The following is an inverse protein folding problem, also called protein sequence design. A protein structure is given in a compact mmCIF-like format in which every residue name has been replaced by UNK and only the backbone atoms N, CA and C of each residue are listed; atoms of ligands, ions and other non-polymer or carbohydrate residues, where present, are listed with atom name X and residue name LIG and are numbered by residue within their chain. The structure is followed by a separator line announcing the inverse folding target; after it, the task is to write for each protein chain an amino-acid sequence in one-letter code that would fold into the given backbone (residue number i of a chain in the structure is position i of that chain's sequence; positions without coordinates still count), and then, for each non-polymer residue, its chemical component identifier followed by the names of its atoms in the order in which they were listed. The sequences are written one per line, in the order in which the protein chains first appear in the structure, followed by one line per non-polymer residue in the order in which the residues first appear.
data_IF_965343167593
#
_entry.id   IF_965343167593
#
_cell.length_a   1.000
_cell.length_b   1.000
_cell.length_c   1.000
_cell.angle_alpha   90.00
_cell.angle_beta   90.00
_cell.angle_gamma   90.00
#
_symmetry.space_group_name_H-M   'P 1'
#
loop_
_entity.id
_entity.type
_entity.pdbx_description
1 polymer ?
#
# COMPACT_ATOMS: atom_id res chain seq x y z
N UNK A 1 -27.23 -54.22 42.88
CA UNK A 1 -27.21 -53.72 41.61
C UNK A 1 -27.73 -52.26 41.87
N UNK A 2 -26.93 -51.07 41.54
CA UNK A 2 -26.69 -49.20 41.87
C UNK A 2 -27.47 -49.27 40.37
N UNK A 3 -28.46 -48.24 40.96
CA UNK A 3 -29.00 -46.83 39.95
C UNK A 3 -28.59 -45.76 40.48
N UNK A 4 -27.77 -45.12 39.53
CA UNK A 4 -27.34 -43.07 39.90
C UNK A 4 -28.20 -42.43 38.98
N UNK A 5 -28.76 -41.53 40.03
CA UNK A 5 -29.43 -40.46 39.76
C UNK A 5 -28.27 -39.19 38.57
N UNK A 6 -28.98 -38.72 37.12
CA UNK A 6 -28.23 -38.09 36.39
C UNK A 6 -29.37 -36.94 35.94
N UNK A 7 -29.05 -35.56 36.57
CA UNK A 7 -29.78 -34.40 36.45
C UNK A 7 -29.20 -33.63 35.30
N UNK A 8 -29.45 -33.83 34.36
CA UNK A 8 -29.10 -32.81 33.21
C UNK A 8 -30.07 -31.35 32.97
N UNK A 9 -28.66 -30.47 34.01
CA UNK A 9 -28.58 -29.07 33.84
C UNK A 9 -28.24 -28.66 32.54
N UNK A 10 -29.86 -28.10 31.32
CA UNK A 10 -29.41 -27.25 30.37
C UNK A 10 -28.94 -25.83 30.38
N UNK A 11 -27.51 -25.37 30.24
CA UNK A 11 -26.73 -24.29 30.05
C UNK A 11 -27.28 -23.74 28.93
N UNK A 12 -28.22 -22.50 28.83
CA UNK A 12 -28.21 -21.77 27.35
C UNK A 12 -27.25 -20.79 27.97
N UNK A 13 -25.92 -20.71 27.15
CA UNK A 13 -24.77 -19.99 26.49
C UNK A 13 -25.28 -19.30 25.74
N UNK A 14 -25.77 -17.84 25.92
CA UNK A 14 -25.62 -16.68 24.99
C UNK A 14 -23.89 -16.07 25.11
N UNK A 15 -23.25 -16.69 23.78
CA UNK A 15 -22.23 -16.06 23.77
C UNK A 15 -22.14 -15.52 21.94
N UNK A 16 -22.50 -15.07 21.28
CA UNK A 16 -21.73 -14.33 20.30
C UNK A 16 -21.08 -13.17 20.52
N UNK A 17 -20.61 -12.40 21.39
CA UNK A 17 -19.64 -11.40 21.00
C UNK A 17 -18.97 -11.10 19.74
N UNK A 18 -19.83 -10.82 18.76
CA UNK A 18 -18.74 -10.33 17.51
C UNK A 18 -17.74 -9.58 18.00
N UNK A 19 -16.43 -9.86 18.24
CA UNK A 19 -15.46 -9.29 17.80
C UNK A 19 -15.44 -8.75 17.02
N UNK A 20 -15.89 -6.96 16.60
CA UNK A 20 -15.67 -6.81 15.49
C UNK A 20 -14.39 -6.48 15.34
N UNK A 21 -13.26 -6.80 14.06
CA UNK A 21 -12.14 -7.13 13.80
C UNK A 21 -11.61 -5.83 13.77
N UNK A 22 -11.20 -4.77 14.59
CA UNK A 22 -10.70 -3.67 14.73
C UNK A 22 -9.48 -3.96 13.93
N UNK A 23 -9.75 -2.80 12.65
CA UNK A 23 -8.71 -2.65 11.33
C UNK A 23 -7.56 -2.65 12.47
N UNK A 24 -6.23 -2.77 12.23
CA UNK A 24 -5.33 -2.82 12.84
C UNK A 24 -5.00 -1.28 12.16
N UNK A 25 -5.50 -0.34 13.01
CA UNK A 25 -5.14 1.18 12.61
C UNK A 25 -3.52 1.35 12.80
N UNK A 26 -2.33 1.61 11.61
CA UNK A 26 -1.31 2.20 11.75
C UNK A 26 -1.06 2.80 12.52
N UNK A 27 -0.11 2.70 13.51
CA UNK A 27 -0.31 3.30 14.99
C UNK A 27 0.39 4.89 14.12
N UNK A 28 -0.31 5.60 14.74
CA UNK A 28 -0.12 6.86 14.68
C UNK A 28 1.52 7.12 14.55
N UNK A 29 2.57 7.16 14.00
CA UNK A 29 4.06 7.67 14.54
C UNK A 29 4.37 8.57 15.07
N UNK A 30 5.14 8.58 16.34
CA UNK A 30 5.30 9.80 17.10
C UNK A 30 5.93 10.84 15.67
N UNK A 31 6.17 11.83 15.96
CA UNK A 31 6.47 13.22 15.61
C UNK A 31 7.22 12.99 15.04
N UNK A 32 8.32 13.49 13.97
CA UNK A 32 9.50 12.92 13.58
C UNK A 32 10.39 14.33 13.73
N UNK A 33 11.75 13.65 14.06
CA UNK A 33 12.59 14.96 13.80
C UNK A 33 12.85 15.97 12.83
N UNK A 34 12.49 15.26 11.61
CA UNK A 34 12.31 15.93 10.67
C UNK A 34 10.61 16.50 10.37
N UNK A 35 10.12 16.61 11.02
CA UNK A 35 8.56 16.85 10.84
C UNK A 35 8.33 18.66 10.44
N UNK A 36 9.53 19.51 10.94
CA UNK A 36 9.52 20.91 10.48
C UNK A 36 10.44 20.94 8.86
N UNK A 37 11.48 19.51 8.61
CA UNK A 37 12.02 19.84 7.36
C UNK A 37 10.23 19.27 6.37
N UNK A 38 9.51 18.18 7.32
CA UNK A 38 8.59 17.89 6.05
C UNK A 38 7.43 19.15 5.73
N UNK A 39 7.65 20.32 6.76
CA UNK A 39 6.58 21.33 7.03
C UNK A 39 7.16 22.34 5.89
N UNK A 40 8.16 22.39 5.25
CA UNK A 40 9.27 23.25 4.52
C UNK A 40 9.14 22.53 2.92
N UNK A 41 8.88 21.89 2.92
CA UNK A 41 8.62 20.22 1.61
C UNK A 41 6.94 21.42 0.92
N UNK A 42 5.92 21.78 1.94
CA UNK A 42 4.92 23.12 1.59
C UNK A 42 5.61 24.45 0.84
N UNK A 43 6.26 24.60 0.34
CA UNK A 43 7.00 25.96 -0.04
C UNK A 43 6.80 25.59 -1.72
N UNK A 44 6.52 26.32 -2.64
CA UNK A 44 7.03 26.08 -3.94
C UNK A 44 7.99 26.23 -4.63
N UNK A 45 8.93 27.08 -3.40
CA UNK A 45 9.92 27.33 -3.71
C UNK A 45 11.18 26.15 -4.08
N UNK A 46 10.94 25.16 -3.66
CA UNK A 46 11.41 23.93 -4.12
C UNK A 46 13.13 23.41 -3.93
N UNK A 47 13.67 24.65 -2.90
CA UNK A 47 14.77 24.65 -2.77
C UNK A 47 15.28 23.19 -1.61
N UNK A 48 15.89 22.47 -1.90
CA UNK A 48 16.53 21.46 -1.44
C UNK A 48 17.07 21.83 0.20
N UNK A 49 16.33 21.56 1.11
CA UNK A 49 16.48 21.98 2.73
C UNK A 49 17.54 20.51 3.31
N UNK A 50 18.81 20.67 4.01
CA UNK A 50 19.74 19.91 4.46
C UNK A 50 19.84 20.36 6.00
N UNK A 51 19.37 19.26 7.28
CA UNK A 51 19.61 19.63 8.16
C UNK A 51 20.42 18.93 8.99
N UNK A 52 21.59 18.77 9.66
CA UNK A 52 22.53 18.52 10.54
C UNK A 52 22.24 17.84 11.85
N UNK A 53 22.34 16.94 12.40
CA UNK A 53 21.91 16.88 13.94
C UNK A 53 22.98 15.57 14.64
N UNK A 54 22.94 14.97 16.21
CA UNK A 54 23.81 14.15 16.35
C UNK A 54 23.29 13.61 17.56
N UNK A 55 22.78 12.53 17.71
CA UNK A 55 22.15 11.27 18.48
C UNK A 55 22.77 9.86 18.39
N UNK A 56 22.41 9.48 19.45
CA UNK A 56 23.17 7.93 19.95
C UNK A 56 21.77 6.58 19.23
N UNK A 57 21.84 6.51 17.99
CA UNK A 57 20.93 5.86 17.02
C UNK A 57 20.75 4.81 17.43
N UNK A 58 22.23 3.68 17.62
CA UNK A 58 21.81 2.27 18.30
C UNK A 58 22.05 1.69 19.50
N UNK A 59 21.84 2.96 20.18
CA UNK A 59 22.21 3.19 22.10
C UNK A 59 23.32 2.95 22.36
N UNK A 60 24.22 2.95 21.89
CA UNK A 60 25.77 2.10 22.34
C UNK A 60 26.40 2.87 23.46
N UNK A 61 25.53 4.23 23.80
CA UNK A 61 26.49 5.61 24.50
C UNK A 61 26.93 6.67 23.56
N UNK A 62 27.44 6.50 22.30
CA UNK A 62 27.96 7.28 21.59
C UNK A 62 27.27 8.04 20.68
N UNK A 63 27.59 9.35 20.12
CA UNK A 63 27.01 9.90 19.48
C UNK A 63 27.21 10.01 17.86
N UNK A 64 25.93 9.54 17.14
CA UNK A 64 26.29 9.09 15.61
C UNK A 64 26.03 10.65 15.05
N UNK A 65 26.43 11.19 13.75
CA UNK A 65 26.24 12.42 13.13
C UNK A 65 25.29 11.93 12.14
N UNK A 66 24.13 12.46 11.49
CA UNK A 66 23.35 12.81 10.82
C UNK A 66 23.11 13.86 9.87
N UNK A 67 22.65 13.28 8.86
CA UNK A 67 22.84 14.70 7.88
C UNK A 67 21.22 14.09 7.02
N UNK A 68 19.91 14.82 7.72
CA UNK A 68 18.50 14.72 6.85
C UNK A 68 18.78 15.62 5.66
N UNK A 69 18.19 15.24 4.81
CA UNK A 69 17.65 16.56 3.42
C UNK A 69 16.59 15.65 2.84
N UNK A 70 15.83 16.95 2.54
CA UNK A 70 14.57 16.84 1.42
C UNK A 70 14.81 17.89 0.30
N UNK A 71 13.92 16.88 -0.32
CA UNK A 71 13.86 17.29 -1.40
C UNK A 71 12.17 16.87 -2.35
N UNK A 72 12.04 17.63 -3.07
CA UNK A 72 10.57 17.92 -3.43
C UNK A 72 10.01 18.91 -4.80
N UNK A 73 9.70 18.49 -5.69
CA UNK A 73 9.08 18.98 -6.98
C UNK A 73 7.35 18.34 -7.45
N UNK A 74 6.95 18.80 -8.45
CA UNK A 74 5.36 18.50 -8.80
C UNK A 74 4.84 16.84 -9.14
N UNK A 75 6.30 16.09 -9.24
CA UNK A 75 5.70 15.00 -9.65
C UNK A 75 6.63 13.63 -9.05
N UNK A 76 7.48 14.20 -7.64
CA UNK A 76 8.33 13.23 -6.96
C UNK A 76 8.33 14.28 -5.83
N UNK A 77 9.25 13.42 -3.99
CA UNK A 77 9.39 14.29 -2.85
C UNK A 77 9.99 12.53 -2.44
N UNK A 78 11.31 13.25 -2.27
CA UNK A 78 11.91 12.13 -1.18
C UNK A 78 12.66 12.96 0.25
N UNK A 79 12.64 12.58 0.96
CA UNK A 79 13.83 12.44 2.37
C UNK A 79 14.67 11.66 2.39
N UNK A 80 16.41 11.83 2.17
CA UNK A 80 17.08 10.98 2.36
C UNK A 80 17.87 11.18 3.64
N UNK A 81 18.32 10.27 4.52
CA UNK A 81 18.89 10.05 6.07
C UNK A 81 20.48 9.39 5.60
N UNK A 82 21.38 10.41 5.82
CA UNK A 82 22.61 9.85 5.80
C UNK A 82 23.29 9.77 7.01
N UNK A 83 23.87 8.41 7.50
CA UNK A 83 24.25 7.97 8.71
C UNK A 83 25.70 7.94 9.07
N UNK A 84 26.42 8.71 9.57
CA UNK A 84 27.72 8.08 10.43
C UNK A 84 27.87 7.78 11.89
N UNK A 85 27.99 6.53 11.90
CA UNK A 85 28.05 5.40 13.20
C UNK A 85 29.38 6.34 13.65
N UNK A 86 29.37 6.21 14.85
CA UNK A 86 30.81 6.50 15.89
C UNK A 86 31.62 5.53 15.70
N UNK A 87 31.03 3.76 15.21
CA UNK A 87 32.22 3.06 14.68
C UNK A 87 32.79 3.29 13.28
N UNK A 88 32.33 4.45 13.23
CA UNK A 88 32.97 4.87 11.59
C UNK A 88 32.54 3.93 9.99
N UNK A 89 31.39 3.09 10.77
CA UNK A 89 30.32 3.05 9.19
C UNK A 89 29.15 3.67 9.27
N UNK A 90 29.16 4.16 8.04
CA UNK A 90 28.09 4.53 7.14
C UNK A 90 27.00 4.32 6.23
N UNK A 91 25.74 4.98 5.95
CA UNK A 91 25.33 4.60 4.97
C UNK A 91 24.07 5.67 4.73
N UNK A 92 23.38 5.46 3.66
CA UNK A 92 22.36 6.55 3.29
C UNK A 92 21.09 5.72 3.04
N UNK A 93 19.69 6.17 3.23
CA UNK A 93 18.64 5.78 3.36
C UNK A 93 17.82 6.63 2.77
N UNK A 94 16.72 6.31 1.39
CA UNK A 94 15.83 7.22 1.33
C UNK A 94 14.30 6.71 1.36
N UNK A 95 14.07 7.94 2.24
CA UNK A 95 12.52 7.57 2.02
C UNK A 95 11.40 9.02 0.49
N UNK A 96 10.84 8.00 -0.43
CA UNK A 96 10.21 8.84 -1.34
C UNK A 96 9.77 8.26 -2.66
N UNK A 97 9.19 8.95 -3.22
CA UNK A 97 8.42 8.09 -4.11
C UNK A 97 7.75 9.14 -5.56
N UNK A 98 7.37 9.00 -6.65
CA UNK A 98 6.96 9.52 -7.46
C UNK A 98 5.14 9.72 -6.55
N UNK A 99 4.84 11.11 -6.70
CA UNK A 99 3.16 11.20 -6.17
C UNK A 99 2.37 10.59 -7.24
N UNK A 100 3.01 10.30 -7.78
CA UNK A 100 2.63 9.21 -8.84
C UNK A 100 2.44 7.62 -9.15
N UNK A 101 3.36 6.96 -8.09
CA UNK A 101 3.20 5.67 -7.53
C UNK A 101 2.28 5.53 -6.62
N UNK A 102 1.72 4.13 -6.72
CA UNK A 102 0.84 3.63 -5.76
C UNK A 102 2.13 2.44 -4.29
N UNK A 103 3.19 2.25 -4.98
CA UNK A 103 3.59 1.81 -3.94
C UNK A 103 5.12 2.01 -4.41
N UNK A 104 6.42 2.20 -3.80
CA UNK A 104 7.75 2.53 -3.61
C UNK A 104 8.80 1.27 -3.15
N UNK A 105 9.73 0.97 -3.20
CA UNK A 105 10.98 0.16 -2.61
C UNK A 105 12.09 1.05 -2.49
N UNK A 106 12.44 0.57 -1.32
CA UNK A 106 14.15 1.02 -0.77
C UNK A 106 14.64 0.08 -0.42
N UNK A 107 15.91 -0.69 -0.82
CA UNK A 107 16.77 -1.50 0.08
C UNK A 107 17.39 -0.81 1.41
N UNK A 108 17.19 -2.36 2.16
CA UNK A 108 17.26 -1.65 3.59
C UNK A 108 18.87 -1.82 3.43
N UNK A 109 19.86 -1.42 3.95
CA UNK A 109 21.22 -1.31 4.13
C UNK A 109 21.81 -2.28 4.76
N UNK A 110 22.73 -2.90 4.53
CA UNK A 110 23.06 -4.46 5.76
C UNK A 110 23.50 -4.40 6.99
N UNK A 111 23.87 -2.58 7.39
CA UNK A 111 23.72 -2.65 8.34
C UNK A 111 22.31 -2.30 9.29
N UNK A 112 21.68 -1.93 8.79
CA UNK A 112 20.47 -2.21 9.46
C UNK A 112 19.46 -3.10 9.69
N UNK A 113 19.63 -4.06 8.47
CA UNK A 113 19.41 -5.19 8.99
C UNK A 113 19.94 -6.34 9.68
N UNK A 114 21.45 -6.28 10.16
CA UNK A 114 21.83 -6.80 11.67
C UNK A 114 21.75 -5.73 12.56
N UNK A 115 21.04 -4.65 12.55
CA UNK A 115 20.91 -3.73 13.71
C UNK A 115 19.58 -3.44 13.91
N UNK A 116 18.52 -4.54 14.40
CA UNK A 116 17.38 -4.12 14.48
C UNK A 116 17.04 -2.63 14.77
N UNK A 117 17.65 -2.42 16.29
CA UNK A 117 16.99 -1.20 17.22
C UNK A 117 17.77 -0.02 16.08
N UNK A 118 18.98 0.12 15.37
CA UNK A 118 19.39 1.21 14.85
C UNK A 118 18.15 1.16 13.34
N UNK A 119 18.04 0.35 13.12
CA UNK A 119 16.95 0.34 11.72
C UNK A 119 15.19 0.90 12.55
N UNK A 120 14.97 0.36 13.75
CA UNK A 120 13.89 1.06 14.20
C UNK A 120 13.61 2.35 14.66
N UNK A 121 15.12 3.01 14.61
CA UNK A 121 15.32 4.51 15.14
C UNK A 121 15.54 5.17 13.63
N UNK A 122 16.16 5.21 12.87
CA UNK A 122 15.99 4.90 11.07
C UNK A 122 14.59 5.11 10.76
N UNK A 123 13.67 3.76 11.03
CA UNK A 123 12.40 4.27 10.44
C UNK A 123 11.34 5.18 11.38
N UNK A 124 11.77 5.02 12.92
CA UNK A 124 10.64 6.86 13.07
C UNK A 124 11.18 7.54 12.74
N UNK A 125 12.47 7.77 12.00
CA UNK A 125 13.43 9.43 11.10
C UNK A 125 12.49 9.47 9.92
N UNK A 126 12.08 8.07 9.23
CA UNK A 126 11.75 8.50 7.63
C UNK A 126 10.48 8.14 7.26
N UNK A 127 10.32 7.09 8.31
CA UNK A 127 8.83 6.55 7.42
C UNK A 127 7.71 6.08 8.49
N UNK A 128 6.62 6.10 7.93
CA UNK A 128 5.34 5.71 9.06
C UNK A 128 5.77 4.27 8.79
N UNK A 129 6.20 3.32 9.33
CA UNK A 129 6.20 1.83 9.44
C UNK A 129 5.19 1.28 10.24
N UNK A 130 4.11 0.40 9.84
CA UNK A 130 3.16 -0.47 10.41
C UNK A 130 3.68 -1.67 9.98
N UNK A 131 3.25 -2.29 10.85
CA UNK A 131 3.65 -3.69 11.33
C UNK A 131 2.58 -4.71 10.00
N UNK A 132 2.11 -4.64 9.90
CA UNK A 132 1.19 -5.25 8.76
C UNK A 132 1.01 -4.56 7.50
N UNK A 133 0.25 -5.11 6.53
CA UNK A 133 0.10 -4.46 5.04
C UNK A 133 -1.40 -4.27 5.09
N UNK A 134 -2.16 -3.24 4.86
CA UNK A 134 -3.19 -3.41 4.48
C UNK A 134 -3.91 -4.43 3.51
N UNK A 135 -5.11 -4.54 3.18
CA UNK A 135 -6.10 -5.59 2.09
C UNK A 135 -5.47 -5.06 0.57
N UNK A 136 -5.71 -3.61 0.53
CA UNK A 136 -5.32 -3.23 -1.17
C UNK A 136 -3.81 -3.70 -1.12
N UNK A 137 -2.95 -3.05 -0.52
CA UNK A 137 -1.23 -3.73 -0.77
C UNK A 137 -0.78 -4.75 -0.29
N UNK A 138 -1.98 -5.79 0.19
CA UNK A 138 -1.40 -7.12 0.28
C UNK A 138 -1.77 -7.85 -1.06
N UNK A 139 -3.13 -7.55 -1.46
CA UNK A 139 -3.61 -7.71 -2.77
C UNK A 139 -2.48 -7.64 -4.19
N UNK A 140 -1.94 -6.40 -4.02
CA UNK A 140 -0.42 -6.00 -4.52
C UNK A 140 0.78 -6.82 -4.52
N UNK A 141 1.14 -7.07 -2.81
CA UNK A 141 2.68 -7.65 -2.48
C UNK A 141 2.31 -8.97 -3.11
N UNK A 142 1.43 -10.03 -2.56
CA UNK A 142 1.19 -11.35 -2.20
C UNK A 142 0.44 -12.15 -3.00
N UNK A 143 -0.29 -11.50 -3.74
CA UNK A 143 -1.88 -12.19 -4.45
C UNK A 143 -1.11 -12.66 -5.71
N UNK A 144 -0.25 -14.19 -6.02
CA UNK A 144 -0.33 -14.25 -7.52
C UNK A 144 -1.61 -14.23 -8.04
N UNK A 145 -1.76 -13.82 -9.75
CA UNK A 145 -2.87 -13.98 -10.03
C UNK A 145 -3.76 -15.43 -10.13
N UNK A 146 -4.61 -15.32 -9.30
CA UNK A 146 -5.28 -16.31 -8.87
C UNK A 146 -5.32 -17.06 -7.71
N UNK A 147 -5.05 -16.00 -6.69
CA UNK A 147 -5.03 -15.89 -5.04
C UNK A 147 -6.54 -15.92 -4.50
N UNK A 148 -7.30 -16.73 -3.91
CA UNK A 148 -9.12 -16.60 -3.14
C UNK A 148 -9.25 -15.34 -3.14
N UNK A 149 -10.00 -14.59 -3.12
CA UNK A 149 -10.58 -13.49 -2.35
C UNK A 149 -10.50 -13.50 -0.90
N UNK A 150 -9.87 -12.12 -0.44
CA UNK A 150 -9.72 -12.22 0.80
C UNK A 150 -10.99 -11.33 1.64
N UNK A 151 -11.83 -11.58 2.05
CA UNK A 151 -12.95 -10.41 2.51
C UNK A 151 -12.44 -10.38 4.45
N UNK A 152 -12.51 -8.45 4.24
CA UNK A 152 -12.18 -8.06 5.28
C UNK A 152 -13.22 -7.16 6.41
N UNK A 153 -13.54 -7.62 7.61
CA UNK A 153 -14.74 -7.40 8.11
C UNK A 153 -14.80 -5.80 8.16
N UNK A 154 -16.15 -5.26 8.12
CA UNK A 154 -16.73 -3.70 7.52
C UNK A 154 -17.04 -3.11 7.08
N UNK A 155 -17.06 -2.20 6.52
CA UNK A 155 -17.33 -1.43 5.16
C UNK A 155 -15.68 -1.13 4.89
N UNK A 156 -15.66 -1.12 3.37
CA UNK A 156 -14.06 -0.31 3.10
C UNK A 156 -14.23 1.24 3.29
N UNK A 157 -12.75 1.12 3.69
CA UNK A 157 -11.92 2.10 4.60
C UNK A 157 -10.81 3.05 3.05
N UNK A 158 -10.93 4.22 2.70
CA UNK A 158 -9.54 4.66 2.56
C UNK A 158 -8.56 4.34 2.80
N UNK A 159 -7.75 3.44 1.89
CA UNK A 159 -5.92 3.03 2.11
C UNK A 159 -5.53 4.19 2.39
N UNK A 160 -4.95 4.01 3.45
CA UNK A 160 -3.65 4.49 4.33
C UNK A 160 -2.46 4.84 3.84
N UNK A 161 -1.43 5.51 3.63
CA UNK A 161 -0.49 5.69 2.94
C UNK A 161 0.36 5.19 4.51
N UNK A 162 1.38 4.11 3.99
CA UNK A 162 2.41 3.64 5.03
C UNK A 162 3.76 3.00 4.50
N UNK A 163 4.61 2.41 5.19
CA UNK A 163 5.83 1.83 4.87
C UNK A 163 5.71 0.55 5.58
N UNK A 164 6.09 -0.52 5.34
CA UNK A 164 6.45 -1.75 6.26
C UNK A 164 7.64 -2.32 5.99
N UNK A 165 8.68 -2.86 6.63
CA UNK A 165 9.67 -3.74 6.53
C UNK A 165 9.61 -4.63 6.02
N UNK A 166 9.81 -5.34 5.23
CA UNK A 166 10.44 -6.85 4.39
C UNK A 166 11.17 -7.77 4.87
N UNK A 167 10.98 -8.95 4.87
CA UNK A 167 12.68 -9.82 5.13
C UNK A 167 12.60 -11.15 4.76
N UNK A 168 10.84 -11.99 3.93
CA UNK A 168 10.94 -12.91 3.69
C UNK A 168 11.70 -12.99 2.57
N UNK A 169 12.36 -14.09 2.26
CA UNK A 169 13.00 -14.44 0.99
C UNK A 169 12.13 -14.57 -0.41
N UNK A 170 11.18 -15.10 0.45
CA UNK A 170 10.45 -14.80 -1.36
C UNK A 170 9.65 -13.68 -1.63
N UNK A 171 9.21 -12.85 -0.78
CA UNK A 171 8.56 -11.89 -0.88
C UNK A 171 9.51 -10.78 -1.61
N UNK A 172 10.82 -10.57 -0.68
CA UNK A 172 12.23 -10.05 -1.69
C UNK A 172 12.36 -10.51 -3.14
N UNK A 173 12.65 -11.86 -2.94
CA UNK A 173 13.05 -12.11 -4.71
C UNK A 173 12.20 -11.60 -5.48
N UNK A 174 10.40 -11.88 -5.33
CA UNK A 174 9.38 -11.61 -6.24
C UNK A 174 9.49 -10.45 -6.44
N UNK A 175 9.76 -9.06 -5.34
CA UNK A 175 9.58 -8.01 -5.16
C UNK A 175 11.04 -7.45 -6.11
N UNK A 176 12.16 -7.82 -5.92
CA UNK A 176 13.67 -7.26 -6.53
C UNK A 176 13.18 -7.90 -8.43
N UNK A 177 12.59 -9.13 -8.40
CA UNK A 177 12.04 -9.52 -9.92
C UNK A 177 11.51 -8.02 -10.58
N UNK A 178 10.57 -7.46 -9.95
CA UNK A 178 9.48 -6.62 -10.50
C UNK A 178 10.42 -5.03 -10.63
N UNK A 179 11.56 -4.73 -9.66
CA UNK A 179 12.04 -3.79 -9.73
C UNK A 179 13.43 -4.03 -10.45
N UNK A 180 14.25 -5.45 -10.29
CA UNK A 180 15.49 -5.20 -11.12
C UNK A 180 15.82 -4.11 -12.23
N UNK A 181 15.16 -3.96 -13.40
CA UNK A 181 15.30 -2.87 -14.10
C UNK A 181 15.07 -1.17 -13.79
N UNK A 182 15.13 -1.20 -12.14
CA UNK A 182 14.93 0.32 -11.74
C UNK A 182 16.36 0.60 -11.30
N UNK A 183 16.77 1.74 -11.29
CA UNK A 183 17.88 2.89 -11.51
C UNK A 183 18.55 2.36 -10.50
N UNK A 184 17.84 2.75 -9.17
CA UNK A 184 18.82 2.05 -7.58
C UNK A 184 18.85 0.02 -7.76
N UNK A 185 18.66 -0.38 -8.72
CA UNK A 185 18.95 -1.79 -8.72
C UNK A 185 19.84 -2.28 -9.72
N UNK A 186 19.81 -1.52 -11.29
CA UNK A 186 20.46 -1.91 -11.70
C UNK A 186 21.89 -2.18 -11.77
N UNK A 187 22.24 -3.01 -12.33
CA UNK A 187 23.41 -3.92 -12.07
C UNK A 187 23.47 -4.89 -10.75
N UNK A 188 22.79 -4.93 -10.21
CA UNK A 188 22.90 -5.60 -8.51
C UNK A 188 22.91 -7.11 -9.51
N UNK A 189 23.52 -7.92 -8.86
CA UNK A 189 23.42 -9.47 -9.16
C UNK A 189 23.09 -10.19 -8.20
N UNK A 190 22.98 -9.49 -7.35
CA UNK A 190 21.83 -10.24 -5.99
C UNK A 190 21.00 -9.67 -4.99
N UNK A 191 19.53 -9.82 -4.82
CA UNK A 191 18.67 -8.90 -4.56
C UNK A 191 19.21 -8.33 -2.81
N UNK A 192 18.61 -7.05 -2.54
CA UNK A 192 18.81 -6.69 -0.78
C UNK A 192 18.10 -7.72 -0.19
N UNK A 193 18.51 -7.66 1.02
CA UNK A 193 18.32 -8.76 2.25
C UNK A 193 17.19 -8.42 3.27
N UNK A 194 16.60 -7.13 2.64
CA UNK A 194 15.46 -6.64 3.06
C UNK A 194 15.27 -5.47 2.30
N UNK A 195 13.71 -5.24 2.52
CA UNK A 195 12.78 -4.21 1.42
C UNK A 195 12.47 -3.40 2.57
N UNK A 196 12.58 -1.67 2.58
CA UNK A 196 11.33 -0.92 3.16
C UNK A 196 9.83 -0.80 1.52
N UNK A 197 8.42 -1.20 1.88
CA UNK A 197 8.14 -1.04 0.94
C UNK A 197 6.52 0.11 1.29
N UNK A 198 6.79 1.12 0.65
CA UNK A 198 6.23 2.42 0.90
C UNK A 198 5.13 2.18 0.17
N UNK A 199 4.02 2.75 0.58
CA UNK A 199 2.62 2.62 -0.34
C UNK A 199 1.52 3.69 -0.08
N UNK A 200 1.73 4.24 -1.30
CA UNK A 200 0.94 5.26 -1.33
C UNK A 200 -0.51 5.01 -1.12
N UNK A 201 -1.44 4.92 -0.11
CA UNK A 201 -2.71 4.62 -0.40
C UNK A 201 -3.64 5.88 -0.57
N UNK A 202 -3.51 7.09 -0.87
CA UNK A 202 -3.54 8.42 -0.66
C UNK A 202 -4.32 8.44 -2.02
N UNK A 203 -2.83 7.96 -2.97
CA UNK A 203 -3.12 8.37 -4.69
C UNK A 203 -4.72 6.72 -5.06
N UNK A 204 -5.69 5.96 -4.13
CA UNK A 204 -6.89 5.71 -4.64
C UNK A 204 -7.64 6.42 -4.10
N UNK A 205 -8.12 7.57 -3.65
CA UNK A 205 -9.08 8.75 -4.01
C UNK A 205 -9.89 8.74 -4.99
N UNK A 206 -10.70 8.52 -5.05
CA UNK A 206 -11.56 8.65 -6.68
C UNK A 206 -11.79 10.05 -6.72
N UNK A 207 -12.09 10.56 -6.06
CA UNK A 207 -12.13 12.50 -6.47
C UNK A 207 -11.61 13.11 -4.78
N UNK A 208 -10.91 14.17 -4.73
CA UNK A 208 -10.54 14.99 -3.50
C UNK A 208 -11.20 14.96 -2.64
N UNK A 209 -12.89 14.51 -2.85
CA UNK A 209 -13.94 14.22 -1.81
C UNK A 209 -14.15 12.98 -1.40
N UNK A 210 -13.85 11.98 -2.29
CA UNK A 210 -14.45 10.64 -2.59
C UNK A 210 -13.32 9.41 -2.29
N UNK A 211 -13.27 8.73 -1.59
CA UNK A 211 -12.51 7.72 -1.79
C UNK A 211 -13.09 6.45 -2.47
N UNK A 212 -14.48 6.47 -2.60
CA UNK A 212 -14.68 5.15 -2.77
C UNK A 212 -15.95 5.76 -3.69
N UNK A 213 -16.05 5.48 -5.50
CA UNK A 213 -17.14 5.66 -6.14
C UNK A 213 -17.71 4.65 -6.14
N UNK A 214 -19.26 4.42 -6.12
CA UNK A 214 -20.07 2.84 -6.18
C UNK A 214 -20.28 2.95 -7.88
N UNK A 215 -20.74 1.62 -8.42
CA UNK A 215 -20.33 1.56 -10.05
C UNK A 215 -21.61 0.87 -10.54
N UNK A 216 -21.52 -0.59 -9.42
CA UNK A 216 -23.21 -1.39 -9.55
C UNK A 216 -23.15 -1.92 -8.53
N UNK A 217 -24.35 -2.41 -8.57
CA UNK A 217 -25.29 -3.45 -7.56
C UNK A 217 -25.70 -4.44 -8.04
N UNK A 218 -25.79 -5.62 -7.52
CA UNK A 218 -26.43 -6.91 -7.49
C UNK A 218 -26.94 -7.69 -6.26
N UNK A 219 -27.72 -7.11 -6.19
CA UNK A 219 -28.54 -8.09 -4.58
C UNK A 219 -27.72 -6.97 -3.25
N UNK A 220 -27.11 -8.02 -3.01
CA UNK A 220 -26.44 -7.36 -1.80
C UNK A 220 -25.23 -7.01 -1.89
N UNK A 221 -24.40 -7.14 -2.78
CA UNK A 221 -23.25 -6.97 -3.54
C UNK A 221 -23.36 -5.52 -4.44
N UNK A 222 -22.19 -4.66 -3.48
CA UNK A 222 -21.47 -3.62 -4.32
C UNK A 222 -20.21 -3.71 -4.90
N UNK A 223 -20.25 -3.17 -6.25
CA UNK A 223 -18.71 -2.48 -6.75
C UNK A 223 -18.26 -1.37 -6.20
N UNK A 224 -17.17 -1.07 -5.77
CA UNK A 224 -16.62 0.03 -5.63
C UNK A 224 -15.87 0.58 -6.15
N UNK A 225 -14.79 1.44 -6.99
CA UNK A 225 -14.29 1.83 -7.36
C UNK A 225 -13.01 3.01 -6.58
N UNK A 226 -11.71 2.79 -6.72
CA UNK A 226 -10.74 3.48 -6.45
C UNK A 226 -10.20 4.37 -7.43
N UNK A 227 -9.57 5.24 -7.82
CA UNK A 227 -8.94 5.97 -8.40
C UNK A 227 -7.92 4.61 -9.50
N UNK A 228 -7.51 3.49 -8.40
CA UNK A 228 -6.24 2.65 -8.91
C UNK A 228 -6.71 1.31 -8.49
N UNK A 229 -7.85 1.04 -8.55
CA UNK A 229 -8.57 -0.76 -7.99
C UNK A 229 -9.77 -0.64 -7.53
N UNK A 230 -10.15 -1.69 -7.71
CA UNK A 230 -12.09 -2.20 -7.58
C UNK A 230 -11.95 -2.89 -6.69
N UNK A 231 -13.02 -3.20 -5.71
CA UNK A 231 -13.59 -3.74 -4.72
C UNK A 231 -14.87 -4.36 -4.81
N UNK A 232 -15.26 -5.56 -3.80
CA UNK A 232 -16.50 -5.86 -3.48
C UNK A 232 -16.89 -5.48 -2.38
N UNK A 233 -18.50 -5.00 -2.15
CA UNK A 233 -18.96 -5.03 -0.85
C UNK A 233 -19.80 -5.40 -0.76
N UNK A 234 -19.84 -6.60 0.33
CA UNK A 234 -21.58 -7.52 0.65
C UNK A 234 -21.78 -7.14 1.87
N UNK A 235 -22.88 -6.45 1.86
CA UNK A 235 -23.52 -4.95 2.64
C UNK A 235 -24.07 -6.27 3.46
N UNK A 236 -24.91 -7.56 2.96
CA UNK A 236 -25.14 -8.33 4.39
C UNK A 236 -24.48 -9.31 5.32
N UNK A 237 -23.50 -9.00 4.81
CA UNK A 237 -21.97 -9.88 5.92
C UNK A 237 -21.34 -8.74 6.26
N UNK A 238 -21.63 -7.69 6.15
CA UNK A 238 -20.86 -6.18 6.20
C UNK A 238 -19.54 -6.82 6.15
N UNK A 239 -18.88 -7.15 5.29
CA UNK A 239 -17.51 -7.06 4.50
C UNK A 239 -17.31 -6.94 3.18
N UNK A 240 -15.85 -6.55 2.68
CA UNK A 240 -15.65 -5.96 1.71
C UNK A 240 -14.09 -6.99 1.28
N UNK A 241 -13.49 -7.11 -0.42
CA UNK A 241 -12.42 -7.69 -0.54
C UNK A 241 -11.79 -6.97 -2.09
N UNK A 242 -10.87 -7.02 -2.20
CA UNK A 242 -9.99 -6.11 -3.05
C UNK A 242 -10.30 -7.10 -4.28
N UNK A 243 -10.93 -6.88 -5.40
CA UNK A 243 -11.22 -7.48 -6.43
C UNK A 243 -9.86 -7.03 -7.40
N UNK A 244 -9.54 -6.05 -7.70
CA UNK A 244 -8.14 -5.66 -8.80
C UNK A 244 -7.75 -4.70 -8.24
N UNK A 245 -6.33 -4.16 -7.98
CA UNK A 245 -5.19 -2.84 -7.79
C UNK A 245 -4.33 -3.04 -9.14
N UNK A 246 -3.91 -1.53 -9.59
CA UNK A 246 -3.28 -1.42 -10.04
C UNK A 246 -1.39 -1.68 -9.51
N UNK A 247 -0.85 -2.63 -10.16
CA UNK A 247 0.47 -3.19 -9.63
C UNK A 247 1.28 -1.62 -10.04
N UNK A 248 1.16 -0.73 -11.52
CA UNK A 248 2.33 0.32 -11.35
C UNK A 248 2.37 -0.27 -12.82
N UNK A 249 3.68 0.97 -13.16
CA UNK A 249 4.59 1.37 -14.36
C UNK A 249 3.97 2.35 -15.20
N UNK A 250 3.32 3.33 -14.78
CA UNK A 250 3.25 4.87 -14.91
C UNK A 250 2.49 5.61 -14.05
N UNK A 251 2.57 6.79 -15.09
CA UNK A 251 1.99 7.90 -14.06
C UNK A 251 0.65 8.14 -13.30
N UNK A 252 0.45 7.85 -12.21
CA UNK A 252 -1.34 7.43 -12.09
C UNK A 252 -2.06 8.98 -11.44
N UNK A 253 -1.65 9.98 -11.79
CA UNK A 253 -2.22 11.38 -12.23
C UNK A 253 -3.59 10.97 -13.16
N UNK A 254 -3.99 9.79 -13.43
CA UNK A 254 -5.03 9.66 -14.27
C UNK A 254 -6.14 8.13 -13.56
N UNK A 255 -6.83 8.08 -13.50
CA UNK A 255 -7.23 6.95 -12.77
C UNK A 255 -7.25 5.69 -14.09
N UNK A 256 -6.66 4.86 -12.98
CA UNK A 256 -6.04 3.16 -13.89
C UNK A 256 -7.74 2.28 -14.05
N UNK A 257 -7.94 2.45 -12.80
CA UNK A 257 -9.44 1.49 -12.71
C UNK A 257 -10.47 2.74 -13.68
N UNK A 258 -11.06 2.29 -15.18
CA UNK A 258 -12.29 2.82 -15.71
C UNK A 258 -13.96 2.84 -15.35
N UNK A 259 -14.02 1.39 -15.04
CA UNK A 259 -14.98 0.56 -14.82
C UNK A 259 -14.74 -1.02 -14.52
N UNK A 260 -16.44 -1.13 -13.46
CA UNK A 260 -15.93 -2.76 -13.32
C UNK A 260 -17.32 -2.85 -13.28
N UNK A 261 -18.25 -4.34 -13.42
CA UNK A 261 -19.49 -4.75 -13.63
C UNK A 261 -19.19 -5.72 -13.39
N UNK A 262 -20.85 -6.05 -13.43
CA UNK A 262 -20.78 -8.03 -12.44
C UNK A 262 -21.28 -8.43 -14.53
N UNK A 263 -20.08 -10.08 -14.68
CA UNK A 263 -20.85 -10.58 -15.62
C UNK A 263 -21.21 -12.56 -15.05
N UNK A 264 -21.44 -12.77 -15.98
CA UNK A 264 -21.63 -14.36 -15.77
C UNK A 264 -20.61 -15.08 -15.00
N UNK A 265 -19.79 -14.44 -15.00
CA UNK A 265 -18.49 -15.40 -14.53
C UNK A 265 -17.71 -14.62 -13.03
N UNK A 266 -18.02 -13.86 -12.53
CA UNK A 266 -18.19 -12.76 -12.10
C UNK A 266 -18.02 -10.88 -11.96
N UNK A 267 -16.65 -10.61 -11.90
CA UNK A 267 -16.44 -9.49 -12.20
C UNK A 267 -15.45 -8.50 -13.38
N UNK A 268 -16.30 -8.25 -14.75
CA UNK A 268 -15.08 -7.86 -15.13
C UNK A 268 -14.70 -6.24 -14.63
N UNK A 269 -13.68 -6.47 -15.30
CA UNK A 269 -12.48 -4.96 -14.70
C UNK A 269 -12.29 -4.54 -15.93
N UNK A 270 -12.68 -2.89 -16.66
CA UNK A 270 -12.11 -2.55 -17.38
C UNK A 270 -10.72 -0.97 -16.22
N UNK A 271 -9.45 -1.19 -17.53
CA UNK A 271 -8.29 -0.72 -17.08
C UNK A 271 -7.57 -0.14 -17.46
N UNK A 272 -6.66 0.88 -17.72
CA UNK A 272 -5.95 1.89 -18.19
C UNK A 272 -4.54 1.77 -17.99
N UNK A 273 -4.02 1.44 -19.11
CA UNK A 273 -2.33 0.78 -19.51
C UNK A 273 -1.54 1.61 -20.53
N UNK A 274 -1.04 2.75 -20.36
CA UNK A 274 -0.48 3.61 -21.30
C UNK A 274 -1.80 4.31 -22.17
N UNK A 275 -1.61 3.79 -23.52
CA UNK A 275 -3.04 4.17 -24.41
C UNK A 275 -3.69 3.33 -24.63
N UNK A 276 -3.24 2.26 -23.86
CA UNK A 276 -4.33 0.79 -24.07
C UNK A 276 -5.34 0.31 -22.99
N UNK A 277 -6.48 0.52 -23.69
CA UNK A 277 -7.59 -0.11 -22.75
C UNK A 277 -7.71 -1.46 -22.56
N UNK A 278 -7.54 -1.76 -20.84
CA UNK A 278 -7.50 -3.51 -21.25
C UNK A 278 -8.76 -4.11 -20.48
N UNK A 279 -9.36 -4.99 -20.59
CA UNK A 279 -10.17 -6.11 -19.50
C UNK A 279 -9.71 -7.10 -19.33
N UNK A 280 -10.37 -7.56 -17.88
CA UNK A 280 -10.21 -8.57 -17.23
C UNK A 280 -10.99 -9.43 -16.55
N UNK A 281 -11.30 -10.40 -16.30
CA UNK A 281 -12.15 -10.93 -15.87
C UNK A 281 -11.66 -11.69 -14.35
N UNK A 282 -12.40 -11.04 -13.08
CA UNK A 282 -12.35 -11.56 -11.76
C UNK A 282 -13.29 -13.15 -12.00
N UNK A 283 -13.11 -13.77 -11.04
CA UNK A 283 -13.92 -14.94 -10.82
C UNK A 283 -14.15 -14.97 -9.44
N UNK A 284 -15.42 -14.85 -8.76
CA UNK A 284 -15.61 -14.43 -7.70
C UNK A 284 -15.44 -15.65 -6.41
N UNK A 285 -15.81 -16.64 -7.36
CA UNK A 285 -15.25 -18.23 -6.23
C UNK A 285 -13.82 -18.49 -6.31
N UNK A 286 -12.38 -18.05 -7.26
CA UNK A 286 -11.62 -18.56 -7.17
C UNK A 286 -10.28 -17.00 -6.70
N UNK A 287 -11.09 -15.84 -7.18
CA UNK A 287 -10.41 -14.79 -7.34
C UNK A 287 -9.28 -15.37 -8.21
N UNK A 288 -9.16 -15.45 -9.38
CA UNK A 288 -8.41 -15.65 -10.28
C UNK A 288 -9.11 -14.42 -11.56
N UNK A 289 -7.76 -14.20 -12.38
CA UNK A 289 -7.75 -13.18 -13.23
C UNK A 289 -7.99 -14.01 -14.96
N UNK A 290 -8.97 -14.08 -15.60
CA UNK A 290 -8.58 -13.80 -16.86
C UNK A 290 -7.47 -13.29 -17.90
N UNK A 291 -7.09 -13.49 -18.42
CA UNK A 291 -6.02 -12.90 -19.79
C UNK A 291 -6.51 -11.70 -19.70
N UNK A 292 -5.98 -10.80 -19.68
CA UNK A 292 -6.28 -8.87 -20.25
C UNK A 292 -6.22 -8.74 -21.90
N UNK A 293 -7.69 -8.91 -21.89
CA UNK A 293 -7.62 -8.86 -23.55
C UNK A 293 -7.33 -6.85 -23.87
N UNK A 294 -6.54 -6.53 -24.02
CA UNK A 294 -5.92 -4.82 -24.36
C UNK A 294 -6.64 -4.39 -25.85
N UNK A 295 -7.43 -3.52 -26.28
CA UNK A 295 -7.29 -2.56 -27.88
C UNK A 295 -6.22 -1.02 -27.46
N UNK A 296 -6.27 -0.87 -28.56
CA UNK A 296 -5.66 0.70 -28.96
C UNK A 296 -6.82 1.67 -28.19
N UNK A 297 -6.24 2.22 -27.71
CA UNK A 297 -7.53 3.45 -27.03
C UNK A 297 -7.74 4.41 -28.47
N UNK A 298 -8.70 4.78 -28.39
CA UNK A 298 -9.11 5.98 -29.03
C UNK A 298 -8.32 6.49 -28.79
N UNK A 299 -6.95 7.06 -29.17
CA UNK A 299 -6.19 8.32 -28.54
C UNK A 299 -6.75 9.22 -27.54
N UNK A 300 -6.51 8.95 -26.42
CA UNK A 300 -6.61 10.42 -25.85
C UNK A 300 -6.18 11.76 -26.48
N UNK A 301 -7.06 12.31 -26.99
CA UNK A 301 -6.71 13.26 -27.41
C UNK A 301 -6.18 14.83 -26.29
N UNK A 302 -4.79 15.02 -26.19
CA UNK A 302 -4.85 15.78 -25.25
C UNK A 302 -5.50 16.74 -25.19
N UNK A 303 -6.40 16.82 -24.13
CA UNK A 303 -7.26 17.53 -23.76
C UNK A 303 -9.32 17.06 -22.95
N UNK A 304 -9.29 15.82 -23.55
CA UNK A 304 -10.48 15.02 -23.33
C UNK A 304 -10.30 14.71 -21.50
N UNK A 305 -11.15 15.79 -20.68
CA UNK A 305 -11.04 15.50 -19.52
C UNK A 305 -12.41 14.08 -19.67
N UNK A 306 -12.24 12.52 -18.79
CA UNK A 306 -12.85 11.79 -18.50
C UNK A 306 -13.95 12.45 -18.15
N UNK A 307 -14.87 11.72 -18.89
CA UNK A 307 -16.20 11.82 -18.44
C UNK A 307 -16.28 11.70 -16.62
N UNK A 308 -17.33 12.99 -16.54
CA UNK A 308 -17.50 13.29 -15.28
C UNK A 308 -18.04 12.27 -14.42
N UNK A 309 -17.32 11.87 -13.45
CA UNK A 309 -18.06 10.73 -12.48
C UNK A 309 -18.68 11.02 -12.12
N UNK A 310 -20.60 10.13 -11.71
CA UNK A 310 -21.47 10.90 -11.32
C UNK A 310 -20.81 10.91 -9.54
N UNK A 311 -22.09 12.20 -9.07
CA UNK A 311 -21.40 12.36 -7.50
C UNK A 311 -22.11 11.49 -6.47
N UNK A 312 -22.09 9.84 -6.68
CA UNK A 312 -22.73 8.90 -5.65
C UNK A 312 -20.93 8.15 -4.58
N UNK A 313 -20.87 8.77 -3.84
CA UNK A 313 -19.80 9.15 -3.41
C UNK A 313 -20.32 7.87 -1.78
N UNK A 314 -19.49 7.83 -1.43
CA UNK A 314 -18.85 6.52 -0.40
C UNK A 314 -18.09 6.89 0.53
#
# INVERSE_FOLDING_TARGET
MKTLFGATVVVMGLWMGSTAGAQVACPQAKPSPLDGLWEHLGSEDGAATTKRWSEDLDGDGKVDKLEGAVDGGSGYSSATLTVRLATGESFSVQSGGSHEAIWNLEAVPDVLVRRPRLRKNVEAILFRVCPKAEGSFRRLRVQPRGAPLRWEKGKPTPATSYTIYQDDPKIIERMYGVARDWEQFRGRKEPPKAFWISYGGANHHATERCAFQALETKGDLELLQTRHGVLLYDRAKDQHAWLWVFGGGHKLRYPSAIAAEFDDKGVAVTYRVRNRECRTTVDLGTGEFSPAQCVAGAGLSRGQAPARLTDTCF
#
